data_IF_318068700231
#
_entry.id   IF_318068700231
#
_cell.length_a   1.000
_cell.length_b   1.000
_cell.length_c   1.000
_cell.angle_alpha   90.00
_cell.angle_beta   90.00
_cell.angle_gamma   90.00
#
_symmetry.space_group_name_H-M   'P 1'
#
loop_
_entity.id
_entity.type
_entity.pdbx_description
1 polymer ?
#
# COMPACT_ATOMS: atom_id res chain seq x y z
N UNK A 1 2.89 -26.72 2.55
CA UNK A 1 2.06 -26.10 1.05
C UNK A 1 3.14 -24.81 1.36
N UNK A 2 3.92 -24.10 0.43
CA UNK A 2 4.19 -22.79 0.77
C UNK A 2 3.51 -21.69 -0.02
N UNK A 3 3.05 -20.85 0.68
CA UNK A 3 1.88 -20.45 0.10
C UNK A 3 2.41 -19.25 -1.01
N UNK A 4 2.22 -19.08 -2.77
CA UNK A 4 2.86 -18.74 -3.39
C UNK A 4 1.95 -17.75 -3.93
N UNK A 5 2.32 -16.15 -2.64
CA UNK A 5 1.15 -15.21 -3.28
C UNK A 5 1.95 -14.50 -3.92
N UNK A 6 1.16 -14.32 -5.38
CA UNK A 6 2.09 -13.03 -6.27
C UNK A 6 0.56 -12.19 -6.50
N UNK A 7 1.46 -10.71 -6.54
CA UNK A 7 -0.02 -9.97 -6.60
C UNK A 7 -0.30 -9.82 -8.10
N UNK A 8 -1.70 -8.87 -8.12
CA UNK A 8 -2.15 -9.05 -9.29
C UNK A 8 -1.29 -8.89 -10.47
N UNK A 9 -0.20 -8.51 -10.73
CA UNK A 9 0.11 -7.66 -12.11
C UNK A 9 1.50 -8.78 -12.08
N UNK A 10 1.39 -10.09 -11.64
CA UNK A 10 2.26 -10.99 -11.98
C UNK A 10 3.64 -10.68 -11.28
N UNK A 11 3.96 -10.12 -10.69
CA UNK A 11 5.51 -9.76 -10.08
C UNK A 11 5.68 -10.60 -9.00
N UNK A 12 6.71 -11.37 -9.45
CA UNK A 12 7.30 -12.65 -8.32
C UNK A 12 7.47 -11.42 -7.12
N UNK A 13 7.24 -11.45 -5.52
CA UNK A 13 7.72 -11.08 -4.71
C UNK A 13 8.40 -12.15 -3.86
N UNK A 14 9.66 -11.93 -3.46
CA UNK A 14 10.58 -12.65 -2.41
C UNK A 14 10.27 -12.69 -0.97
N UNK A 15 9.46 -13.94 -0.03
CA UNK A 15 8.87 -13.17 1.07
C UNK A 15 10.05 -14.12 2.06
N UNK A 16 9.81 -14.12 3.25
CA UNK A 16 10.62 -14.55 4.25
C UNK A 16 10.07 -15.91 4.78
N UNK A 17 11.46 -16.36 4.83
CA UNK A 17 10.86 -18.21 5.06
C UNK A 17 10.14 -18.40 6.64
N UNK A 18 10.87 -17.34 7.70
CA UNK A 18 10.46 -17.89 8.68
C UNK A 18 9.02 -16.64 9.35
N UNK A 19 8.39 -15.83 8.09
CA UNK A 19 7.66 -15.12 8.32
C UNK A 19 6.77 -14.51 6.80
N UNK A 20 6.23 -15.93 6.11
CA UNK A 20 5.70 -15.24 4.91
C UNK A 20 4.58 -14.45 4.34
N UNK A 21 4.68 -13.47 5.88
CA UNK A 21 3.90 -12.06 5.29
C UNK A 21 4.56 -10.79 4.93
N UNK A 22 5.91 -11.01 4.96
CA UNK A 22 7.01 -10.06 5.07
C UNK A 22 7.37 -10.69 3.76
N UNK A 23 7.67 -9.33 3.37
CA UNK A 23 8.17 -9.02 1.32
C UNK A 23 9.85 -8.52 1.87
N UNK A 24 10.79 -9.13 1.48
CA UNK A 24 12.04 -9.06 1.57
C UNK A 24 13.15 -9.14 0.12
N UNK A 25 11.99 -9.10 -1.01
CA UNK A 25 12.74 -8.61 -2.07
C UNK A 25 11.53 -8.79 -3.20
N UNK A 26 11.72 -8.15 -4.44
CA UNK A 26 11.00 -7.97 -5.88
C UNK A 26 11.59 -8.07 -6.85
N UNK A 27 11.52 -9.21 -8.02
CA UNK A 27 12.31 -9.20 -8.88
C UNK A 27 12.61 -7.47 -10.04
N UNK A 28 11.37 -6.85 -9.61
CA UNK A 28 11.18 -5.97 -10.31
C UNK A 28 10.80 -4.66 -9.65
N UNK A 29 11.33 -3.33 -9.41
CA UNK A 29 11.20 -2.50 -8.73
C UNK A 29 10.87 -0.84 -9.22
N UNK A 30 9.63 -0.03 -9.70
CA UNK A 30 9.48 1.56 -9.70
C UNK A 30 10.81 1.85 -9.25
N UNK A 31 11.41 2.92 -10.03
CA UNK A 31 12.29 3.99 -9.61
C UNK A 31 11.13 4.96 -9.28
N UNK A 32 11.45 5.55 -8.12
CA UNK A 32 10.59 6.59 -7.70
C UNK A 32 11.17 8.15 -7.58
N UNK A 33 12.44 7.99 -7.39
CA UNK A 33 13.46 8.78 -7.57
C UNK A 33 14.69 8.31 -7.94
N UNK A 34 15.18 9.03 -8.96
CA UNK A 34 16.86 9.03 -8.99
C UNK A 34 17.63 10.11 -8.83
N UNK A 35 18.70 10.27 -8.06
CA UNK A 35 19.34 11.57 -7.94
C UNK A 35 20.70 11.22 -7.32
N UNK A 36 21.51 12.41 -6.64
CA UNK A 36 22.36 12.39 -5.71
C UNK A 36 22.37 13.20 -4.83
N UNK A 37 23.46 12.99 -3.72
CA UNK A 37 23.43 13.95 -2.91
C UNK A 37 25.12 14.16 -2.39
N UNK A 38 25.44 15.79 -2.48
CA UNK A 38 26.47 15.96 -1.80
C UNK A 38 26.49 16.52 -1.00
N UNK A 39 28.26 16.57 -0.54
CA UNK A 39 28.60 17.50 0.67
C UNK A 39 28.10 18.84 0.66
N UNK A 40 27.99 19.52 0.01
CA UNK A 40 26.94 20.81 -0.26
C UNK A 40 25.28 21.06 0.43
N UNK A 41 24.62 19.69 0.36
CA UNK A 41 23.07 19.28 0.16
C UNK A 41 23.10 19.99 2.11
N UNK A 42 22.08 20.42 2.42
CA UNK A 42 22.02 21.39 3.79
C UNK A 42 21.28 19.52 4.13
N UNK A 43 21.99 19.34 5.51
CA UNK A 43 22.11 18.25 6.24
C UNK A 43 22.69 16.76 5.38
N UNK A 44 23.57 17.10 4.42
CA UNK A 44 24.23 16.21 4.22
C UNK A 44 24.76 15.31 5.59
N UNK A 45 25.64 15.63 6.33
CA UNK A 45 25.85 14.69 7.70
C UNK A 45 25.47 13.67 8.13
N UNK A 46 24.15 14.14 8.49
CA UNK A 46 22.71 13.41 8.89
C UNK A 46 22.32 12.60 8.25
N UNK A 47 22.66 12.71 6.33
CA UNK A 47 22.13 11.98 5.83
C UNK A 47 22.39 10.39 5.45
N UNK A 48 24.08 10.52 5.62
CA UNK A 48 25.06 9.82 5.31
C UNK A 48 25.80 9.54 6.56
N UNK A 49 25.12 9.79 8.03
CA UNK A 49 25.79 8.80 9.11
C UNK A 49 24.92 7.12 8.95
N UNK A 50 23.86 6.79 8.02
CA UNK A 50 23.26 5.63 8.24
C UNK A 50 24.89 4.99 7.10
N UNK A 51 25.38 5.91 6.81
CA UNK A 51 26.38 4.71 5.71
C UNK A 51 27.45 4.53 6.54
N UNK A 52 27.75 5.81 7.42
CA UNK A 52 29.28 5.78 8.36
C UNK A 52 28.89 4.70 9.32
N UNK A 53 28.11 4.57 10.00
CA UNK A 53 27.80 3.62 10.86
C UNK A 53 28.24 1.80 10.56
N UNK A 54 27.41 2.01 9.44
CA UNK A 54 27.55 0.66 8.90
C UNK A 54 28.96 0.29 7.54
N UNK A 55 29.61 1.29 7.85
CA UNK A 55 31.26 1.20 7.44
C UNK A 55 31.27 1.36 5.97
N UNK A 56 29.88 2.06 5.67
CA UNK A 56 29.57 2.16 4.05
C UNK A 56 30.01 3.40 3.36
N UNK A 57 30.39 4.64 4.29
CA UNK A 57 30.35 6.09 3.61
C UNK A 57 32.26 5.95 3.03
N UNK A 58 32.11 5.99 2.42
CA UNK A 58 33.30 5.67 1.02
C UNK A 58 33.69 6.68 0.26
N UNK A 59 32.54 7.69 0.03
CA UNK A 59 32.20 8.51 -0.98
C UNK A 59 32.44 9.90 -0.56
N UNK A 60 33.80 11.15 -0.92
CA UNK A 60 33.90 11.78 -0.62
C UNK A 60 33.19 13.03 -0.65
N UNK A 61 33.12 12.51 -2.26
CA UNK A 61 32.34 13.48 -3.64
C UNK A 61 30.47 13.33 -3.38
N UNK A 62 30.11 12.77 -2.74
CA UNK A 62 28.62 12.25 -2.08
C UNK A 62 28.28 11.38 -2.76
N UNK A 63 26.84 11.03 -2.71
CA UNK A 63 26.14 9.58 -3.53
C UNK A 63 25.23 9.86 -4.38
N UNK A 64 25.37 9.04 -5.41
CA UNK A 64 24.58 9.01 -6.29
C UNK A 64 23.13 7.83 -5.69
N UNK A 65 21.87 7.90 -6.08
CA UNK A 65 20.94 7.42 -5.21
C UNK A 65 19.80 7.18 -6.09
N UNK A 66 19.10 5.55 -5.76
CA UNK A 66 17.64 5.40 -6.18
C UNK A 66 16.93 5.00 -5.77
N UNK A 67 16.08 5.69 -5.23
CA UNK A 67 14.46 4.88 -4.67
C UNK A 67 14.08 4.37 -5.39
N UNK A 68 13.79 2.93 -4.50
CA UNK A 68 13.20 1.76 -5.41
C UNK A 68 11.94 1.98 -4.82
N UNK A 69 10.70 0.75 -5.19
CA UNK A 69 9.54 0.46 -4.63
C UNK A 69 9.21 -0.64 -5.37
N UNK A 70 8.36 -1.20 -5.24
CA UNK A 70 7.40 -2.10 -5.28
C UNK A 70 5.82 -2.04 -4.65
N UNK A 71 5.10 -2.69 -4.81
CA UNK A 71 3.68 -2.66 -3.59
C UNK A 71 3.75 -2.84 -3.24
N UNK A 72 4.71 -3.61 -2.22
CA UNK A 72 5.11 -4.21 -0.98
C UNK A 72 6.18 -4.12 -0.14
N UNK A 73 7.13 -3.48 -1.22
CA UNK A 73 8.69 -3.25 -0.47
C UNK A 73 9.28 -1.99 -1.14
N UNK A 74 10.36 -1.57 -0.28
CA UNK A 74 11.27 -0.44 -0.57
C UNK A 74 12.83 -0.68 -0.15
N UNK A 75 13.30 -0.10 -1.23
CA UNK A 75 14.67 -0.08 -1.09
C UNK A 75 15.18 1.00 -1.62
N UNK A 76 16.43 0.82 -1.27
CA UNK A 76 17.77 2.46 -1.73
C UNK A 76 18.71 2.08 -2.15
N UNK A 77 19.30 2.66 -3.20
CA UNK A 77 20.44 2.85 -3.89
C UNK A 77 21.16 3.60 -3.33
N UNK A 78 22.65 3.48 -2.92
CA UNK A 78 23.82 4.46 -2.82
C UNK A 78 24.92 3.62 -3.54
N UNK A 79 25.57 4.71 -5.10
CA UNK A 79 26.76 4.39 -5.37
C UNK A 79 27.24 5.23 -6.07
N UNK A 80 28.22 5.11 -7.21
CA UNK A 80 28.48 6.82 -7.64
C UNK A 80 27.78 7.65 -8.47
N UNK A 81 28.22 9.04 -8.14
CA UNK A 81 27.23 10.54 -8.84
C UNK A 81 27.32 9.95 -10.34
N UNK A 82 28.47 9.61 -10.77
CA UNK A 82 28.66 9.41 -12.16
C UNK A 82 27.60 8.66 -12.89
N UNK A 83 27.74 6.98 -12.43
CA UNK A 83 26.98 5.47 -12.63
C UNK A 83 25.42 6.47 -12.42
N UNK A 84 24.90 6.96 -11.43
CA UNK A 84 23.21 7.60 -11.96
C UNK A 84 23.19 8.76 -13.09
N UNK A 85 24.02 9.38 -13.31
CA UNK A 85 23.96 10.42 -14.02
C UNK A 85 24.15 9.87 -15.02
N UNK A 86 24.68 8.87 -15.67
CA UNK A 86 24.93 7.87 -16.58
C UNK A 86 23.95 7.01 -16.78
N UNK A 87 23.35 6.88 -16.02
CA UNK A 87 21.62 5.59 -16.19
C UNK A 87 20.59 6.84 -16.48
N UNK A 88 20.91 7.80 -16.40
CA UNK A 88 19.39 8.82 -16.58
C UNK A 88 19.85 9.35 -17.75
N UNK A 89 20.65 9.30 -18.18
CA UNK A 89 21.40 9.69 -19.75
C UNK A 89 20.56 8.98 -20.35
N UNK A 90 20.98 7.38 -20.66
CA UNK A 90 20.89 6.87 -21.13
C UNK A 90 19.46 5.93 -21.04
N UNK A 91 18.81 6.39 -19.92
CA UNK A 91 17.51 5.34 -19.66
C UNK A 91 16.01 6.51 -20.19
N UNK A 92 16.39 7.00 -21.45
CA UNK A 92 15.30 8.28 -22.38
C UNK A 92 14.39 6.89 -22.69
N UNK A 93 14.31 5.94 -23.08
CA UNK A 93 13.21 5.29 -23.61
C UNK A 93 12.66 4.10 -22.32
N UNK A 94 12.90 3.89 -21.23
CA UNK A 94 13.48 2.92 -20.08
C UNK A 94 13.87 1.83 -20.19
N UNK A 95 14.98 1.13 -21.31
CA UNK A 95 15.53 0.12 -21.80
C UNK A 95 16.90 0.13 -20.67
N UNK A 96 17.40 1.38 -20.59
CA UNK A 96 18.86 1.65 -19.99
C UNK A 96 18.98 0.45 -18.71
N UNK A 97 20.14 -0.56 -18.93
CA UNK A 97 20.24 -1.23 -17.95
C UNK A 97 21.23 -0.73 -16.32
N UNK A 98 21.03 -0.97 -15.43
CA UNK A 98 21.49 -0.75 -14.45
C UNK A 98 22.51 -1.86 -13.21
N UNK A 99 23.53 -1.66 -13.48
CA UNK A 99 24.47 -2.61 -12.50
C UNK A 99 24.10 -2.08 -11.10
N UNK A 100 23.44 -2.77 -10.16
CA UNK A 100 23.45 -2.42 -8.83
C UNK A 100 24.59 -2.69 -7.88
N UNK A 101 25.01 -3.97 -8.53
CA UNK A 101 26.21 -4.31 -7.67
C UNK A 101 27.84 -3.35 -6.82
N UNK A 102 27.62 -2.06 -8.38
CA UNK A 102 28.52 -1.09 -7.99
C UNK A 102 28.04 -0.34 -6.81
N UNK A 103 27.16 -0.10 -6.03
CA UNK A 103 27.06 0.10 -4.89
C UNK A 103 26.45 -0.89 -3.77
N UNK A 104 25.96 -0.35 -2.63
CA UNK A 104 25.13 -0.61 -1.55
C UNK A 104 23.91 0.02 -1.62
N UNK A 105 23.00 -1.70 -1.23
CA UNK A 105 21.47 -1.64 -1.47
C UNK A 105 20.64 -2.01 0.05
N UNK A 106 20.02 -0.81 0.95
CA UNK A 106 19.50 -0.77 1.74
C UNK A 106 18.06 -1.67 1.50
N UNK A 107 17.65 -2.34 2.06
CA UNK A 107 16.01 -2.90 2.09
C UNK A 107 14.77 -2.14 2.78
N UNK A 108 14.93 -0.53 2.65
CA UNK A 108 14.29 0.12 2.92
C UNK A 108 14.58 1.95 2.50
N UNK A 109 13.66 2.33 2.25
CA UNK A 109 14.03 4.01 2.28
C UNK A 109 14.57 4.46 4.03
N UNK A 110 15.69 5.66 3.33
CA UNK A 110 15.91 6.26 4.91
C UNK A 110 14.93 6.87 5.28
N UNK A 111 14.83 7.95 6.67
CA UNK A 111 14.42 8.28 6.98
C UNK A 111 15.12 9.00 8.28
N UNK A 112 14.41 9.88 8.93
CA UNK A 112 14.89 11.38 9.95
C UNK A 112 15.41 12.51 9.35
N UNK A 113 16.74 12.94 9.91
CA UNK A 113 16.79 14.03 9.74
C UNK A 113 17.88 14.18 8.53
N UNK A 114 17.29 15.38 7.23
CA UNK A 114 18.04 15.43 6.14
C UNK A 114 17.16 14.61 4.99
N UNK A 115 16.45 13.42 5.79
CA UNK A 115 16.04 12.53 4.71
C UNK A 115 14.21 12.84 4.60
N UNK A 116 13.69 13.54 6.03
CA UNK A 116 12.46 13.99 5.78
C UNK A 116 12.24 14.96 4.56
N UNK A 117 12.87 15.51 4.47
CA UNK A 117 12.41 16.58 3.31
C UNK A 117 12.98 17.10 2.52
N UNK A 118 13.64 15.55 2.00
CA UNK A 118 14.75 15.10 0.51
C UNK A 118 13.61 14.27 -0.05
N UNK A 119 13.02 12.80 1.00
CA UNK A 119 11.93 12.19 0.15
C UNK A 119 10.60 12.59 -0.41
N UNK A 120 10.49 12.38 -1.68
CA UNK A 120 9.39 12.86 -2.09
C UNK A 120 7.86 12.18 -1.85
N UNK A 121 7.37 12.47 -1.45
CA UNK A 121 5.65 11.81 -1.02
C UNK A 121 5.32 11.44 -2.98
N UNK A 122 5.38 9.90 -2.80
CA UNK A 122 4.57 9.06 -3.86
C UNK A 122 3.37 8.56 -3.52
N UNK A 123 2.81 7.93 -4.76
CA UNK A 123 1.48 7.65 -4.73
C UNK A 123 1.80 6.43 -6.06
N UNK A 124 1.23 5.28 -5.44
CA UNK A 124 1.51 4.06 -5.92
C UNK A 124 0.70 4.36 -7.48
N UNK A 125 -0.51 4.97 -7.81
CA UNK A 125 -1.11 5.22 -8.78
C UNK A 125 -0.83 6.92 -8.88
N UNK A 126 -0.69 7.24 -10.31
CA UNK A 126 0.19 8.56 -10.96
C UNK A 126 -0.43 9.28 -11.95
N UNK A 127 -1.70 10.11 -11.73
CA UNK A 127 -2.13 10.68 -12.93
C UNK A 127 -1.85 10.73 -14.30
N UNK A 128 -0.05 11.46 -14.27
CA UNK A 128 0.71 11.46 -15.18
C UNK A 128 1.23 10.27 -16.07
N UNK A 129 0.65 8.68 -15.64
CA UNK A 129 0.94 7.77 -15.77
C UNK A 129 0.16 7.39 -16.27
N UNK A 130 -1.32 7.53 -16.42
CA UNK A 130 -2.97 7.32 -16.86
C UNK A 130 -3.53 6.49 -15.63
N UNK A 131 -3.19 6.86 -14.52
CA UNK A 131 -4.65 6.50 -13.01
C UNK A 131 -5.36 7.68 -13.42
N UNK A 132 -6.37 7.91 -12.47
CA UNK A 132 -7.63 8.43 -12.20
C UNK A 132 -7.40 9.57 -11.56
N UNK A 133 -6.45 9.63 -10.70
CA UNK A 133 -5.81 10.81 -10.20
C UNK A 133 -4.49 9.96 -9.73
N UNK A 134 -3.98 10.99 -8.89
CA UNK A 134 -2.44 10.41 -7.87
C UNK A 134 -2.91 10.10 -6.44
N UNK A 135 -2.96 8.82 -6.11
CA UNK A 135 -3.05 8.47 -4.99
C UNK A 135 -4.46 7.72 -4.91
N UNK A 136 -5.23 7.39 -5.86
CA UNK A 136 -6.20 6.73 -6.31
C UNK A 136 -6.07 5.69 -7.31
N UNK A 137 -6.43 4.42 -7.14
CA UNK A 137 -6.38 3.22 -7.19
C UNK A 137 -6.21 2.27 -6.77
N UNK A 138 -6.37 0.77 -7.81
CA UNK A 138 -5.62 -0.32 -6.39
C UNK A 138 -3.91 -0.01 -7.01
N UNK A 139 -3.69 -0.73 -5.67
CA UNK A 139 -2.29 -0.82 -5.79
C UNK A 139 -1.77 -2.26 -5.61
N UNK A 140 -2.49 -3.43 -5.06
CA UNK A 140 -2.36 -4.78 -5.10
C UNK A 140 -3.39 -5.33 -4.89
N UNK A 141 -4.02 -6.52 -5.50
CA UNK A 141 -4.57 -7.94 -4.62
C UNK A 141 -4.55 -8.93 -4.51
N UNK A 142 -4.74 -9.93 -3.47
CA UNK A 142 -4.10 -11.45 -3.61
C UNK A 142 -5.84 -12.19 -3.55
N UNK A 143 -5.33 -13.00 -4.24
CA UNK A 143 -6.79 -14.34 -4.27
C UNK A 143 -6.82 -14.80 -2.67
N UNK A 144 -8.49 -15.15 -1.87
CA UNK A 144 -8.40 -15.57 -1.01
C UNK A 144 -8.44 -17.15 -1.01
N UNK A 145 -7.51 -17.61 -0.30
CA UNK A 145 -7.21 -19.02 -0.17
C UNK A 145 -8.61 -19.91 -0.43
N UNK A 146 -9.50 -19.28 0.88
CA UNK A 146 -10.67 -20.19 1.23
C UNK A 146 -12.08 -19.77 0.52
N UNK A 147 -11.98 -19.04 -0.14
CA UNK A 147 -13.20 -18.42 -0.52
C UNK A 147 -13.15 -17.88 -2.15
N UNK A 148 -13.89 -18.96 -2.81
CA UNK A 148 -13.69 -18.98 -4.08
C UNK A 148 -14.05 -17.69 -4.84
N UNK A 149 -13.02 -16.94 -5.79
CA UNK A 149 -13.64 -15.46 -6.19
C UNK A 149 -13.39 -14.44 -5.48
N UNK A 150 -13.08 -14.70 -4.07
CA UNK A 150 -12.71 -13.55 -3.29
C UNK A 150 -11.28 -12.94 -3.58
N UNK A 151 -11.11 -12.09 -2.63
CA UNK A 151 -9.40 -11.32 -2.87
C UNK A 151 -9.51 -10.28 -1.74
N UNK A 152 -8.50 -10.38 -1.08
CA UNK A 152 -7.75 -9.05 -0.10
C UNK A 152 -7.06 -7.70 -1.23
N UNK A 153 -7.49 -6.87 -1.17
CA UNK A 153 -7.73 -6.08 -2.04
C UNK A 153 -6.61 -5.18 -1.06
N UNK A 154 -5.41 -4.42 -1.92
CA UNK A 154 -4.72 -3.07 -1.30
C UNK A 154 -5.30 -1.58 -2.55
N UNK A 155 -5.36 -0.77 -1.39
CA UNK A 155 -6.25 0.49 -2.55
C UNK A 155 -5.93 1.92 -1.72
N UNK A 156 -5.15 2.74 -2.40
CA UNK A 156 -5.20 4.20 -2.32
C UNK A 156 -6.30 4.84 -2.39
N UNK A 157 -6.74 5.72 -1.93
CA UNK A 157 -7.94 6.13 -1.95
C UNK A 157 -7.66 8.29 -1.09
N UNK A 158 -8.81 8.74 -1.45
CA UNK A 158 -9.02 10.25 -0.87
C UNK A 158 -9.73 10.45 0.25
N UNK A 159 -9.71 10.58 1.37
CA UNK A 159 -10.80 10.22 2.42
C UNK A 159 -10.35 11.20 3.69
N UNK A 160 -11.22 11.08 4.89
CA UNK A 160 -11.07 11.77 5.43
C UNK A 160 -11.02 11.07 7.13
N UNK A 161 -9.70 11.40 7.75
CA UNK A 161 -9.51 10.40 8.82
C UNK A 161 -10.53 10.63 9.87
N UNK A 162 -11.11 11.96 10.36
CA UNK A 162 -11.98 12.41 11.58
C UNK A 162 -13.32 12.87 10.18
N UNK A 163 -14.52 13.05 11.19
CA UNK A 163 -15.30 13.59 10.17
C UNK A 163 -14.67 15.02 10.16
N UNK A 164 -14.20 16.06 10.83
CA UNK A 164 -13.90 17.26 10.81
C UNK A 164 -13.01 17.50 10.12
N UNK A 165 -11.94 16.66 9.66
CA UNK A 165 -10.75 16.68 8.60
C UNK A 165 -11.00 17.21 7.57
N UNK A 166 -9.82 17.28 7.12
CA UNK A 166 -9.67 17.44 5.53
C UNK A 166 -9.24 16.21 4.86
N UNK A 167 -10.09 15.77 3.67
CA UNK A 167 -9.62 14.99 2.99
C UNK A 167 -8.02 14.84 2.84
N UNK A 168 -7.60 13.42 2.95
CA UNK A 168 -6.09 13.44 2.50
C UNK A 168 -6.08 12.03 1.59
N UNK A 169 -5.02 11.78 0.99
CA UNK A 169 -4.70 10.36 0.76
C UNK A 169 -4.27 9.60 1.37
N UNK A 170 -4.86 8.14 1.34
CA UNK A 170 -5.05 7.02 2.48
C UNK A 170 -4.78 5.86 1.62
N UNK A 171 -4.17 4.97 2.52
CA UNK A 171 -4.02 3.73 2.07
C UNK A 171 -4.87 2.31 2.69
N UNK A 172 -5.32 1.70 2.28
CA UNK A 172 -5.52 0.74 3.39
C UNK A 172 -6.02 -0.72 2.46
N UNK A 173 -6.33 -1.64 3.24
CA UNK A 173 -6.77 -2.95 2.44
C UNK A 173 -8.10 -3.68 2.76
N UNK A 174 -8.60 -4.25 2.09
CA UNK A 174 -10.34 -4.84 2.25
C UNK A 174 -10.46 -6.32 1.96
N UNK A 175 -10.80 -7.32 2.66
CA UNK A 175 -10.97 -8.49 1.99
C UNK A 175 -12.61 -8.07 1.49
N UNK A 176 -12.73 -9.30 0.58
CA UNK A 176 -14.44 -9.34 -0.29
C UNK A 176 -14.86 -10.56 0.23
N UNK A 177 -14.43 -11.20 0.91
CA UNK A 177 -14.79 -11.90 1.60
C UNK A 177 -15.55 -11.89 2.95
N UNK A 178 -15.10 -11.19 3.96
CA UNK A 178 -15.39 -10.69 5.59
C UNK A 178 -15.59 -9.47 5.67
N UNK A 179 -17.28 -8.95 5.90
CA UNK A 179 -17.46 -7.65 5.71
C UNK A 179 -17.77 -6.86 7.31
N UNK A 180 -17.42 -6.27 7.28
CA UNK A 180 -17.85 -5.17 8.83
C UNK A 180 -17.68 -3.38 8.09
N UNK A 181 -18.33 -2.46 8.46
CA UNK A 181 -18.68 -1.33 7.95
C UNK A 181 -17.59 -0.60 7.71
N UNK A 182 -17.99 0.82 6.69
CA UNK A 182 -17.27 1.51 6.18
C UNK A 182 -16.39 2.53 6.80
N UNK A 183 -16.95 2.98 7.91
CA UNK A 183 -16.33 3.56 8.75
C UNK A 183 -15.18 3.45 9.95
N UNK A 184 -14.72 2.51 9.93
CA UNK A 184 -13.86 1.64 10.22
C UNK A 184 -13.92 -0.20 9.97
N UNK A 185 -12.76 -0.25 8.56
CA UNK A 185 -11.76 -1.17 8.52
C UNK A 185 -10.95 -0.97 9.72
N UNK A 186 -11.23 -1.83 11.43
CA UNK A 186 -10.81 -1.53 12.54
C UNK A 186 -9.46 -1.10 12.46
N UNK A 187 -8.88 0.09 12.16
CA UNK A 187 -7.52 0.50 12.68
C UNK A 187 -6.63 -0.03 11.16
N UNK A 188 -6.98 -0.25 10.20
CA UNK A 188 -6.44 -0.49 9.17
C UNK A 188 -6.00 0.30 8.16
N UNK A 189 -6.31 1.78 8.28
CA UNK A 189 -6.43 3.04 7.27
C UNK A 189 -5.29 3.88 7.54
N UNK A 190 -3.98 4.46 6.54
CA UNK A 190 -3.07 4.92 7.05
C UNK A 190 -3.48 6.04 6.50
N UNK A 191 -2.44 7.59 6.60
CA UNK A 191 -2.35 8.38 5.68
C UNK A 191 -1.10 7.94 4.79
N UNK A 192 -1.05 7.82 3.54
CA UNK A 192 -0.29 7.71 2.52
C UNK A 192 1.03 8.97 1.96
N UNK A 193 1.75 8.62 3.28
CA UNK A 193 3.30 8.94 2.98
C UNK A 193 4.11 8.67 2.25
N UNK A 194 4.27 7.29 1.62
CA UNK A 194 5.22 6.78 0.99
C UNK A 194 4.93 5.43 0.83
N UNK A 195 5.43 4.54 0.02
CA UNK A 195 5.79 3.72 -0.35
C UNK A 195 5.98 2.44 1.24
N UNK A 196 6.35 2.74 1.80
CA UNK A 196 6.23 2.23 3.37
C UNK A 196 5.18 1.93 4.37
N UNK A 197 4.48 3.28 3.74
CA UNK A 197 2.96 3.08 3.83
C UNK A 197 1.60 1.83 3.60
N UNK A 198 2.10 1.88 2.00
CA UNK A 198 1.43 0.71 1.02
C UNK A 198 2.04 -0.50 1.73
N UNK A 199 3.54 -0.49 1.95
CA UNK A 199 4.19 -1.81 2.22
C UNK A 199 3.50 -2.45 3.88
N UNK A 200 3.11 -1.27 4.20
CA UNK A 200 2.46 -1.49 5.80
C UNK A 200 1.12 -2.56 5.56
N UNK A 201 -0.12 -2.15 4.71
CA UNK A 201 -1.26 -2.14 3.92
C UNK A 201 -1.39 -3.67 3.42
N UNK A 202 -0.17 -3.48 2.59
CA UNK A 202 0.07 -5.07 1.76
C UNK A 202 0.49 -6.11 2.95
N UNK A 203 1.21 -5.91 3.69
CA UNK A 203 1.79 -7.06 5.14
C UNK A 203 0.29 -6.96 6.13
N UNK A 204 -0.39 -6.26 6.13
CA UNK A 204 -1.96 -6.61 6.79
C UNK A 204 -2.85 -7.38 5.81
N UNK A 205 -2.52 -6.97 4.45
CA UNK A 205 -3.88 -7.67 3.71
C UNK A 205 -3.30 -9.34 3.56
N UNK A 206 -1.85 -9.58 3.96
CA UNK A 206 -1.03 -10.83 3.84
C UNK A 206 -1.11 -11.68 5.26
N UNK A 207 -1.30 -11.00 6.33
CA UNK A 207 -1.35 -11.69 7.23
C UNK A 207 -2.59 -12.39 7.24
N UNK A 208 -3.94 -11.13 6.65
CA UNK A 208 -5.14 -11.67 6.68
C UNK A 208 -5.67 -13.19 6.09
N UNK A 209 -4.73 -12.95 5.01
CA UNK A 209 -4.88 -14.09 4.16
C UNK A 209 -4.44 -15.41 4.87
N UNK A 210 -2.69 -15.11 5.56
CA UNK A 210 -2.31 -16.05 6.14
C UNK A 210 -3.41 -16.75 7.11
N UNK A 211 -3.47 -15.89 8.31
CA UNK A 211 -5.08 -16.10 9.30
C UNK A 211 -6.25 -17.23 8.86
N UNK A 212 -6.08 -16.53 7.77
CA UNK A 212 -7.60 -17.04 7.02
C UNK A 212 -7.19 -18.76 6.60
N UNK A 213 -6.18 -19.02 6.17
CA UNK A 213 -5.40 -19.87 5.83
C UNK A 213 -5.28 -21.50 7.05
N UNK A 214 -4.76 -20.61 7.84
CA UNK A 214 -4.26 -21.25 9.09
C UNK A 214 -5.44 -21.49 10.53
N UNK A 215 -6.47 -20.77 10.71
CA UNK A 215 -7.48 -21.23 11.37
C UNK A 215 -8.70 -20.72 10.51
N UNK A 216 -8.58 -21.27 9.23
CA UNK A 216 -10.10 -20.95 8.99
C UNK A 216 -10.96 -19.99 8.88
N UNK A 217 -12.24 -19.71 7.79
CA UNK A 217 -12.66 -18.20 7.68
C UNK A 217 -14.02 -18.63 8.88
N UNK A 218 -13.89 -17.31 9.59
CA UNK A 218 -14.87 -17.31 10.79
C UNK A 218 -14.60 -17.89 12.20
N UNK A 219 -13.26 -18.40 12.15
CA UNK A 219 -13.07 -18.82 13.36
C UNK A 219 -12.47 -17.84 14.60
N UNK A 220 -12.79 -18.04 15.63
CA UNK A 220 -12.37 -16.75 17.15
C UNK A 220 -11.11 -16.87 17.26
N UNK A 221 -10.02 -17.22 16.21
CA UNK A 221 -8.69 -17.04 16.26
C UNK A 221 -7.86 -16.44 14.66
N UNK A 222 -9.14 -16.78 13.68
CA UNK A 222 -8.84 -15.84 12.37
C UNK A 222 -8.98 -14.43 12.52
N UNK A 223 -8.23 -13.83 11.34
CA UNK A 223 -8.26 -12.51 11.07
C UNK A 223 -10.05 -12.63 9.88
N UNK A 224 -10.06 -13.20 9.44
CA UNK A 224 -11.52 -13.29 8.50
C UNK A 224 -12.28 -13.58 9.14
N UNK A 225 -13.28 -12.73 9.57
CA UNK A 225 -13.92 -13.41 10.92
C UNK A 225 -15.59 -12.63 9.98
N UNK A 226 -16.33 -12.87 9.20
CA UNK A 226 -17.64 -11.99 8.22
C UNK A 226 -18.07 -11.87 9.63
N UNK A 227 -18.98 -10.73 9.90
CA UNK A 227 -20.10 -10.79 10.94
C UNK A 227 -21.42 -10.85 10.08
N UNK A 228 -22.36 -11.06 10.15
CA UNK A 228 -23.46 -11.79 9.47
C UNK A 228 -24.44 -10.86 9.58
N UNK A 229 -24.58 -9.31 9.28
CA UNK A 229 -25.00 -8.15 9.40
C UNK A 229 -25.64 -8.20 10.40
N UNK A 230 -25.68 -8.43 11.69
CA UNK A 230 -26.55 -8.40 12.91
C UNK A 230 -26.98 -7.13 13.99
N UNK A 231 -25.18 -6.57 13.52
CA UNK A 231 -25.99 -5.08 13.57
C UNK A 231 -26.44 -4.46 12.93
N UNK A 232 -26.54 -4.28 11.49
CA UNK A 232 -27.29 -3.92 10.65
C UNK A 232 -28.56 -3.93 10.36
N UNK A 233 -28.94 -5.01 11.23
CA UNK A 233 -30.87 -5.36 11.68
C UNK A 233 -31.47 -4.59 12.74
N UNK A 234 -30.24 -4.78 13.80
CA UNK A 234 -30.57 -4.13 14.99
C UNK A 234 -31.21 -2.53 14.90
N UNK A 235 -30.16 -2.68 13.62
CA UNK A 235 -30.08 -0.84 13.30
C UNK A 235 -31.49 0.02 12.67
N UNK A 236 -31.94 -1.16 11.49
CA UNK A 236 -32.99 -0.73 11.02
C UNK A 236 -34.38 -1.30 11.77
N UNK A 237 -33.68 -1.97 13.10
CA UNK A 237 -35.01 -2.34 14.01
C UNK A 237 -35.67 -0.77 14.68
N UNK A 238 -34.52 -0.38 15.00
CA UNK A 238 -34.34 0.73 16.02
C UNK A 238 -34.78 1.84 14.99
N UNK A 239 -35.06 1.80 14.02
CA UNK A 239 -35.11 2.97 13.20
C UNK A 239 -36.49 2.91 12.50
N UNK A 240 -37.39 1.75 12.69
CA UNK A 240 -38.46 1.52 11.98
C UNK A 240 -38.88 1.57 13.23
N UNK A 241 -38.61 1.71 14.73
CA UNK A 241 -39.33 1.76 15.90
C UNK A 241 -39.50 3.64 15.85
N UNK A 242 -38.44 4.11 16.28
CA UNK A 242 -38.06 5.14 16.37
C UNK A 242 -38.44 6.26 15.13
N UNK A 243 -39.09 5.72 13.47
CA UNK A 243 -39.57 6.76 12.68
C UNK A 243 -40.55 6.27 11.80
N UNK A 244 -41.10 4.70 12.38
CA UNK A 244 -41.93 4.28 12.08
C UNK A 244 -42.24 4.06 10.45
N UNK A 245 -40.64 3.24 9.90
CA UNK A 245 -40.93 3.78 8.50
C UNK A 245 -40.75 1.99 8.31
N UNK A 246 -41.31 1.81 6.90
CA UNK A 246 -42.26 0.80 6.30
C UNK A 246 -41.11 0.00 5.67
N UNK A 247 -39.62 -0.03 5.76
CA UNK A 247 -38.74 -0.72 5.10
C UNK A 247 -37.46 0.26 5.95
N UNK A 248 -36.42 -1.01 5.35
CA UNK A 248 -34.99 -0.89 5.72
C UNK A 248 -34.31 -0.08 5.61
N UNK A 249 -33.70 1.03 6.00
CA UNK A 249 -32.68 2.37 6.12
C UNK A 249 -31.33 1.78 5.42
N UNK A 250 -30.99 0.53 5.32
CA UNK A 250 -29.96 -0.02 5.14
C UNK A 250 -30.35 -1.34 5.25
N UNK A 251 -29.47 -2.43 4.35
CA UNK A 251 -29.32 -3.20 3.87
C UNK A 251 -29.26 -4.31 5.27
N UNK A 252 -29.63 -5.32 5.04
CA UNK A 252 -30.06 -6.44 6.00
C UNK A 252 -28.56 -7.29 6.63
N UNK A 253 -27.52 -7.45 5.32
CA UNK A 253 -26.63 -8.46 5.47
C UNK A 253 -25.21 -7.23 4.73
N UNK A 254 -24.21 -7.52 5.91
CA UNK A 254 -22.92 -6.52 5.51
C UNK A 254 -22.29 -6.60 4.05
N UNK A 255 -22.65 -7.83 3.57
CA UNK A 255 -22.25 -7.58 1.93
C UNK A 255 -23.24 -6.72 1.07
N UNK A 256 -24.22 -7.12 1.24
CA UNK A 256 -24.91 -6.04 0.41
C UNK A 256 -25.12 -4.42 0.66
N UNK A 257 -25.18 -3.97 2.40
CA UNK A 257 -24.74 -2.59 2.73
C UNK A 257 -22.99 -2.46 1.94
N UNK A 258 -22.03 -3.09 1.62
CA UNK A 258 -20.77 -3.21 1.11
C UNK A 258 -20.54 -2.74 -0.06
N UNK A 259 -21.75 -3.86 -0.38
CA UNK A 259 -21.66 -3.91 -2.44
C UNK A 259 -22.29 -2.38 -2.58
N UNK A 260 -22.90 -1.50 -1.80
CA UNK A 260 -24.36 -0.33 -2.39
C UNK A 260 -23.56 0.85 -1.53
N UNK A 261 -23.02 0.48 -0.02
CA UNK A 261 -22.49 1.84 0.28
C UNK A 261 -21.03 1.86 1.06
N UNK A 262 -20.46 0.42 1.07
CA UNK A 262 -19.12 -0.38 1.54
C UNK A 262 -17.77 0.14 0.46
N UNK A 263 -16.60 0.44 1.13
CA UNK A 263 -15.39 -0.42 0.25
C UNK A 263 -15.58 -1.06 -0.70
N UNK A 264 -15.89 -1.94 -0.75
CA UNK A 264 -16.39 -3.07 -2.19
C UNK A 264 -17.17 -1.93 -2.88
N UNK A 265 -18.18 -0.96 -2.76
CA UNK A 265 -18.44 0.07 -3.85
C UNK A 265 -17.09 0.76 -4.46
N UNK A 266 -16.49 1.23 -3.31
CA UNK A 266 -15.36 2.26 -3.87
C UNK A 266 -14.71 1.35 -4.88
N UNK A 267 -13.93 -0.05 -4.54
CA UNK A 267 -13.03 -0.72 -4.94
C UNK A 267 -14.00 -0.91 -6.81
N UNK A 268 -15.54 -1.48 -6.40
CA UNK A 268 -15.80 -1.36 -7.92
C UNK A 268 -15.44 -0.20 -8.73
N UNK A 269 -15.97 0.78 -8.33
CA UNK A 269 -15.83 2.15 -8.94
C UNK A 269 -14.04 2.13 -9.36
N UNK A 270 -13.28 2.20 -8.74
CA UNK A 270 -11.88 2.18 -9.24
C UNK A 270 -11.41 1.09 -10.52
N UNK A 271 -11.76 -0.17 -9.69
CA UNK A 271 -11.59 -1.23 -11.19
C UNK A 271 -12.32 -0.88 -12.62
N UNK A 272 -13.08 -0.08 -12.47
CA UNK A 272 -14.13 0.61 -14.07
C UNK A 272 -13.39 1.61 -14.15
N UNK A 273 -12.13 2.02 -13.42
CA UNK A 273 -11.02 3.01 -14.05
C UNK A 273 -12.14 4.84 -13.51
N UNK A 274 -12.89 4.69 -12.45
CA UNK A 274 -14.08 5.97 -12.36
C UNK A 274 -13.57 6.07 -10.73
N UNK A 275 -13.49 7.51 -10.74
CA UNK A 275 -13.18 8.25 -9.39
C UNK A 275 -14.64 7.90 -8.96
N UNK A 276 -14.80 7.02 -7.34
CA UNK A 276 -15.56 7.22 -6.58
C UNK A 276 -16.33 8.17 -6.30
N UNK A 277 -18.23 8.03 -5.73
CA UNK A 277 -18.38 9.21 -5.61
C UNK A 277 -18.38 9.49 -4.29
N UNK A 278 -17.96 8.36 -3.51
CA UNK A 278 -17.70 9.24 -2.05
C UNK A 278 -16.44 10.64 -1.94
N UNK A 279 -15.14 10.47 -3.55
CA UNK A 279 -14.58 11.66 -3.73
C UNK A 279 -15.01 12.74 -4.31
N UNK A 280 -16.24 13.03 -4.53
CA UNK A 280 -17.79 14.23 -5.36
C UNK A 280 -18.02 14.78 -4.18
N UNK A 281 -18.16 14.63 -2.88
CA UNK A 281 -18.82 15.00 -1.89
C UNK A 281 -17.90 16.16 -0.88
#
# INVERSE_FOLDING_TARGET
MGITITNTYGTPHHVSDTNPARVTSCDRYRLSLVGAITPAHPGYEDMVDMLKENGHDTRPEGYGLIFLESEEFSATYFGSIEQIEQYKRENTDGTATFDASQGVMYAQWPHGKGWDDFLPRTFWNVKDRGSIADGIGLVTSFAHTETPGAEVIVYEFEGKWLPDSEPEQLVTYHCTACHLDTFHDSGHVHQNTGPDRRRWAARQARQHIISAHRHGVGDTNSACRPNNGAMLRTVNALARDMWGTTGNALPDTDDAFCATKGPCSIIRELRAGVRPPVYRA
#
